data_IF_778329843284
#
_entry.id   IF_778329843284
#
_cell.length_a   1.000
_cell.length_b   1.000
_cell.length_c   1.000
_cell.angle_alpha   90.00
_cell.angle_beta   90.00
_cell.angle_gamma   90.00
#
_symmetry.space_group_name_H-M   'P 1'
#
loop_
_entity.id
_entity.type
_entity.pdbx_description
1 polymer ?
#
# COMPACT_ATOMS: atom_id res chain seq x y z
N UNK A 1 -11.35 45.00 -21.34
CA UNK A 1 -10.99 45.30 -20.08
C UNK A 1 -9.80 45.02 -20.02
N UNK A 2 -9.16 45.87 -19.75
CA UNK A 2 -7.92 46.38 -19.65
C UNK A 2 -7.34 46.04 -17.72
N UNK A 3 -6.66 45.07 -17.48
CA UNK A 3 -6.34 44.89 -16.34
C UNK A 3 -5.17 45.89 -16.38
N UNK A 4 -4.57 45.99 -14.93
CA UNK A 4 -3.46 46.87 -14.09
C UNK A 4 -2.35 45.95 -14.07
N UNK A 5 -1.25 46.03 -14.49
CA UNK A 5 -0.23 45.19 -13.65
C UNK A 5 0.48 45.72 -12.46
N UNK A 6 0.71 45.44 -11.31
CA UNK A 6 1.17 46.12 -10.61
C UNK A 6 2.59 45.40 -10.51
N UNK A 7 3.72 46.81 -10.32
CA UNK A 7 5.00 46.36 -10.23
C UNK A 7 5.57 46.31 -8.44
N UNK A 8 5.78 45.28 -7.88
CA UNK A 8 6.43 45.54 -6.62
C UNK A 8 7.54 45.93 -6.61
N UNK A 9 8.12 46.59 -5.41
CA UNK A 9 9.45 47.01 -5.74
C UNK A 9 10.65 45.88 -5.22
N UNK A 10 11.37 45.47 -5.76
CA UNK A 10 12.71 44.91 -4.97
C UNK A 10 13.14 45.68 -3.71
N UNK A 11 13.66 44.83 -2.74
CA UNK A 11 14.81 45.50 -1.71
C UNK A 11 15.38 44.65 -1.71
N UNK A 12 17.00 45.41 -2.07
CA UNK A 12 17.90 44.91 -1.72
C UNK A 12 18.59 44.61 -0.36
N UNK A 13 19.11 43.55 0.04
CA UNK A 13 20.06 43.93 1.33
C UNK A 13 20.75 43.45 1.15
N UNK A 14 22.29 43.95 1.82
CA UNK A 14 23.61 43.48 1.46
C UNK A 14 24.23 43.72 2.50
N UNK A 15 24.71 42.61 3.11
CA UNK A 15 26.47 42.03 3.44
C UNK A 15 26.22 42.61 5.28
N UNK A 16 26.42 41.72 5.86
CA UNK A 16 27.43 41.67 7.26
C UNK A 16 28.22 40.50 7.84
N UNK A 17 29.32 40.09 7.55
CA UNK A 17 30.11 39.38 7.95
C UNK A 17 30.93 38.55 9.58
N UNK A 18 30.46 37.68 10.37
CA UNK A 18 31.10 37.09 10.76
C UNK A 18 31.71 37.71 12.53
N UNK A 19 31.74 37.16 13.59
CA UNK A 19 32.58 36.14 13.72
C UNK A 19 32.79 35.10 14.55
N UNK A 20 33.60 34.20 14.51
CA UNK A 20 33.89 32.84 14.65
C UNK A 20 34.08 32.69 16.38
N UNK A 21 33.58 31.50 16.87
CA UNK A 21 33.62 30.69 18.11
C UNK A 21 33.47 29.53 18.56
N UNK A 22 34.17 28.41 17.87
CA UNK A 22 35.26 27.89 18.72
C UNK A 22 34.58 26.89 19.56
N UNK A 23 34.80 25.70 19.88
CA UNK A 23 34.52 24.57 21.15
C UNK A 23 33.02 23.88 20.92
N UNK A 24 32.80 22.54 21.17
CA UNK A 24 33.64 21.78 21.77
C UNK A 24 33.52 20.06 21.20
N UNK A 25 33.82 19.39 21.28
CA UNK A 25 34.11 17.80 21.22
C UNK A 25 32.84 16.68 21.07
N UNK A 26 32.82 16.08 19.80
CA UNK A 26 33.04 14.68 20.02
C UNK A 26 31.89 13.70 20.55
N UNK A 27 31.73 12.94 19.60
CA UNK A 27 30.63 11.91 19.49
C UNK A 27 31.17 10.31 19.97
N UNK A 28 30.56 9.75 20.45
CA UNK A 28 30.91 8.10 20.68
C UNK A 28 29.57 7.70 21.77
N UNK A 29 29.01 7.35 21.06
CA UNK A 29 27.52 6.44 21.67
C UNK A 29 27.90 5.01 20.47
N UNK A 30 28.71 4.16 21.32
CA UNK A 30 28.66 2.46 21.09
C UNK A 30 27.13 1.71 21.30
N UNK A 31 26.75 1.05 20.16
CA UNK A 31 26.05 0.16 19.78
C UNK A 31 26.60 -1.12 21.20
N UNK A 32 25.49 -1.91 22.00
CA UNK A 32 25.90 -3.28 22.55
C UNK A 32 24.61 -3.94 23.25
N UNK A 33 24.04 -4.51 22.49
CA UNK A 33 22.88 -5.39 23.52
C UNK A 33 23.91 -6.46 24.48
N UNK A 34 22.33 -6.94 25.17
CA UNK A 34 22.34 -8.27 25.52
C UNK A 34 23.04 -9.26 26.58
N UNK A 35 22.67 -9.45 27.95
CA UNK A 35 22.99 -10.41 28.64
C UNK A 35 21.32 -10.59 29.63
N UNK A 36 20.65 -11.33 28.72
CA UNK A 36 19.65 -12.06 30.03
C UNK A 36 19.59 -13.57 30.03
N UNK A 37 20.30 -14.26 30.81
CA UNK A 37 20.64 -15.58 31.50
C UNK A 37 19.39 -16.07 31.40
N UNK A 38 19.13 -17.55 30.54
CA UNK A 38 18.94 -18.65 31.22
C UNK A 38 18.59 -19.53 32.67
N UNK A 39 17.47 -19.72 32.92
CA UNK A 39 17.33 -20.49 34.09
C UNK A 39 15.81 -21.30 34.10
N UNK A 40 16.35 -22.68 33.66
CA UNK A 40 15.14 -23.84 33.20
C UNK A 40 15.08 -24.12 34.94
N UNK A 41 13.52 -24.06 35.23
CA UNK A 41 13.36 -25.06 36.27
C UNK A 41 12.15 -26.03 35.76
N UNK A 42 12.56 -26.91 35.81
CA UNK A 42 11.84 -28.53 35.55
C UNK A 42 10.94 -28.43 36.86
N UNK A 43 9.45 -29.50 36.67
CA UNK A 43 8.78 -30.31 37.51
C UNK A 43 7.34 -29.95 38.01
N UNK A 44 6.49 -30.60 37.81
CA UNK A 44 5.99 -32.10 37.40
C UNK A 44 4.51 -32.03 37.87
N UNK A 45 3.70 -32.78 36.74
CA UNK A 45 2.81 -33.66 36.73
C UNK A 45 1.66 -33.50 37.76
N UNK A 46 0.41 -33.64 37.04
CA UNK A 46 -0.62 -33.42 38.14
C UNK A 46 -2.20 -34.14 36.95
N UNK A 47 -1.68 -35.45 36.98
CA UNK A 47 -3.07 -36.38 36.39
C UNK A 47 -4.61 -35.98 37.03
N UNK A 48 -5.30 -36.14 35.90
CA UNK A 48 -7.31 -35.63 35.95
C UNK A 48 -7.98 -36.23 34.98
N UNK A 49 -8.35 -37.65 34.75
CA UNK A 49 -9.18 -38.58 33.98
C UNK A 49 -10.55 -38.05 34.18
N UNK A 50 -11.32 -37.90 33.22
CA UNK A 50 -12.88 -38.48 33.26
C UNK A 50 -13.51 -38.35 31.27
N UNK A 51 -13.39 -39.08 31.01
CA UNK A 51 -15.00 -39.42 30.61
C UNK A 51 -15.91 -39.30 30.15
N UNK A 52 -16.21 -39.28 28.73
CA UNK A 52 -17.09 -39.76 27.94
C UNK A 52 -19.09 -39.64 27.92
N UNK A 53 -19.54 -39.55 26.80
CA UNK A 53 -20.85 -40.53 26.60
C UNK A 53 -21.34 -39.03 25.51
N UNK A 54 -21.79 -39.60 23.94
CA UNK A 54 -22.54 -41.01 23.42
C UNK A 54 -23.49 -39.71 23.18
N UNK A 55 -24.36 -39.76 22.27
CA UNK A 55 -25.00 -41.35 21.52
C UNK A 55 -25.88 -40.42 20.05
N UNK A 56 -25.60 -41.21 18.96
CA UNK A 56 -25.71 -41.15 17.34
C UNK A 56 -27.24 -41.18 16.96
N UNK A 57 -27.31 -41.27 15.75
CA UNK A 57 -28.59 -41.31 14.98
C UNK A 57 -28.62 -40.55 13.57
N UNK A 58 -28.08 -41.18 12.37
CA UNK A 58 -29.08 -42.33 11.73
C UNK A 58 -30.60 -42.05 11.11
N UNK A 59 -30.42 -42.13 10.05
CA UNK A 59 -30.26 -42.75 8.97
C UNK A 59 -31.38 -42.36 7.85
N UNK A 60 -30.49 -42.42 6.19
CA UNK A 60 -31.51 -42.98 5.07
C UNK A 60 -32.89 -42.31 4.38
N UNK A 61 -32.56 -42.31 3.47
CA UNK A 61 -33.85 -42.37 2.17
C UNK A 61 -33.92 -41.89 0.87
N UNK A 62 -34.16 -42.06 0.10
CA UNK A 62 -33.84 -42.65 -1.21
C UNK A 62 -34.44 -42.92 -2.81
N UNK A 63 -33.56 -44.01 -3.09
CA UNK A 63 -33.87 -42.97 -4.46
C UNK A 63 -35.34 -43.32 -5.62
N UNK A 64 -34.95 -42.34 -6.89
CA UNK A 64 -36.18 -42.71 -7.47
C UNK A 64 -35.51 -42.28 -9.00
N UNK A 65 -35.92 -43.02 -10.30
CA UNK A 65 -35.39 -43.34 -11.41
C UNK A 65 -35.87 -42.56 -12.87
N UNK A 66 -35.40 -41.87 -13.49
CA UNK A 66 -35.72 -42.00 -15.30
C UNK A 66 -37.01 -41.28 -15.82
N UNK A 67 -37.41 -40.70 -17.42
CA UNK A 67 -36.75 -41.26 -18.25
C UNK A 67 -36.23 -41.14 -19.40
N UNK A 68 -35.56 -41.88 -20.34
CA UNK A 68 -35.31 -41.73 -22.05
C UNK A 68 -35.99 -41.15 -22.48
N UNK A 69 -36.02 -40.35 -23.95
CA UNK A 69 -36.27 -40.37 -25.22
C UNK A 69 -35.87 -40.12 -25.85
N UNK A 70 -35.70 -41.20 -26.77
CA UNK A 70 -35.29 -41.78 -28.28
C UNK A 70 -35.77 -40.85 -29.27
N UNK A 71 -35.27 -40.42 -30.64
CA UNK A 71 -35.35 -39.38 -31.42
C UNK A 71 -34.49 -39.44 -32.32
N UNK A 72 -34.62 -40.27 -33.66
CA UNK A 72 -33.91 -40.53 -35.19
C UNK A 72 -34.10 -39.41 -36.13
N UNK A 73 -33.23 -39.55 -36.76
CA UNK A 73 -33.80 -38.42 -37.77
C UNK A 73 -32.48 -37.74 -38.37
N UNK A 74 -32.05 -36.67 -39.94
CA UNK A 74 -32.24 -37.29 -40.92
C UNK A 74 -30.60 -37.04 -41.48
N UNK A 75 -29.74 -37.62 -42.07
CA UNK A 75 -29.02 -36.76 -43.18
C UNK A 75 -28.81 -35.94 -43.94
N UNK A 76 -28.59 -35.08 -44.22
CA UNK A 76 -28.35 -33.93 -45.42
C UNK A 76 -26.93 -33.41 -45.13
N UNK A 77 -26.09 -33.98 -46.30
CA UNK A 77 -24.69 -33.71 -46.72
C UNK A 77 -24.99 -32.54 -47.28
N UNK A 78 -24.17 -31.03 -47.24
CA UNK A 78 -24.13 -30.01 -47.63
C UNK A 78 -22.54 -29.62 -47.64
N UNK A 79 -21.96 -29.52 -48.42
CA UNK A 79 -20.62 -29.44 -48.38
C UNK A 79 -20.23 -27.63 -48.73
N UNK A 80 -19.97 -27.18 -47.37
CA UNK A 80 -19.33 -25.60 -47.62
C UNK A 80 -17.77 -25.35 -46.92
N UNK A 81 -17.11 -25.58 -47.89
CA UNK A 81 -15.49 -24.99 -47.49
C UNK A 81 -15.88 -23.40 -47.18
N UNK A 82 -14.95 -23.13 -45.85
CA UNK A 82 -14.87 -21.99 -45.73
C UNK A 82 -14.03 -21.28 -44.49
N UNK A 83 -12.75 -21.52 -44.50
CA UNK A 83 -12.56 -20.29 -42.89
C UNK A 83 -12.87 -21.06 -41.53
N UNK A 84 -11.81 -21.46 -40.91
CA UNK A 84 -11.34 -21.31 -39.96
C UNK A 84 -10.92 -20.19 -39.63
N UNK A 85 -11.15 -19.34 -39.57
CA UNK A 85 -11.36 -18.16 -38.74
C UNK A 85 -11.04 -18.67 -36.97
N UNK A 86 -10.04 -18.92 -36.94
CA UNK A 86 -9.18 -19.02 -35.50
C UNK A 86 -9.73 -17.37 -35.42
N UNK A 87 -10.79 -16.93 -34.39
CA UNK A 87 -11.04 -15.76 -34.04
C UNK A 87 -9.94 -15.57 -33.11
N UNK A 88 -8.46 -15.65 -33.01
CA UNK A 88 -7.75 -14.77 -32.24
C UNK A 88 -8.51 -13.93 -30.92
N UNK A 89 -8.64 -14.83 -30.01
CA UNK A 89 -9.19 -13.27 -28.83
C UNK A 89 -8.68 -12.60 -28.89
N UNK A 90 -8.29 -11.37 -29.36
CA UNK A 90 -7.57 -10.33 -29.69
C UNK A 90 -7.87 -9.57 -28.15
N UNK A 91 -6.79 -10.79 -26.94
CA UNK A 91 -6.85 -10.15 -25.45
C UNK A 91 -6.38 -8.43 -26.03
N UNK A 92 -7.24 -7.99 -25.44
CA UNK A 92 -7.05 -6.17 -25.61
C UNK A 92 -5.94 -5.77 -24.59
N UNK A 93 -4.82 -5.20 -25.27
CA UNK A 93 -4.15 -4.95 -24.83
C UNK A 93 -4.03 -3.92 -24.21
N UNK A 94 -4.04 -4.11 -22.33
CA UNK A 94 -4.21 -3.25 -21.78
C UNK A 94 -2.85 -1.85 -21.89
N UNK A 95 -4.04 -0.13 -21.98
CA UNK A 95 -3.09 1.17 -21.96
C UNK A 95 -2.39 0.97 -20.57
N UNK A 96 -1.07 1.53 -20.56
CA UNK A 96 0.12 1.72 -19.25
C UNK A 96 -0.98 2.86 -18.29
N UNK A 97 -0.49 2.61 -17.04
CA UNK A 97 -0.97 3.24 -15.93
C UNK A 97 0.22 3.92 -15.29
N UNK A 98 0.00 5.16 -15.36
CA UNK A 98 0.86 6.07 -14.29
C UNK A 98 0.51 6.58 -13.00
N UNK A 99 1.20 6.67 -11.92
CA UNK A 99 1.18 7.20 -10.34
C UNK A 99 2.04 7.49 -9.94
N UNK A 100 1.53 8.73 -8.86
CA UNK A 100 2.94 8.96 -8.32
C UNK A 100 2.64 8.36 -6.41
N UNK A 101 3.97 8.54 -6.04
CA UNK A 101 3.74 7.88 -4.82
C UNK A 101 4.71 8.97 -3.80
N UNK A 102 4.43 9.22 -2.67
CA UNK A 102 5.21 9.85 -1.73
C UNK A 102 5.36 8.98 -0.40
N UNK A 103 6.03 9.15 0.38
CA UNK A 103 5.85 9.03 1.85
C UNK A 103 6.77 9.87 3.09
N UNK A 104 6.16 9.44 4.46
CA UNK A 104 7.17 9.91 5.21
C UNK A 104 7.72 11.57 5.08
N UNK A 105 6.87 11.99 4.67
CA UNK A 105 6.69 13.79 4.56
C UNK A 105 5.24 14.49 4.98
N UNK A 106 5.22 15.87 5.43
CA UNK A 106 6.24 16.36 5.92
C UNK A 106 6.51 16.29 6.97
N UNK A 107 8.22 16.21 7.58
CA UNK A 107 8.68 16.41 9.13
C UNK A 107 8.79 17.29 9.55
N UNK A 108 9.19 18.35 8.58
CA UNK A 108 9.88 19.62 9.26
C UNK A 108 9.40 20.70 8.32
N UNK A 109 9.11 22.17 8.29
CA UNK A 109 9.10 22.96 8.17
C UNK A 109 9.29 23.10 6.77
N UNK A 110 10.75 22.65 5.92
CA UNK A 110 10.93 22.75 4.73
C UNK A 110 10.40 21.45 3.87
N UNK A 111 10.37 20.58 4.60
CA UNK A 111 9.14 19.44 3.72
C UNK A 111 8.04 19.87 3.41
N UNK A 112 7.08 20.79 4.31
CA UNK A 112 5.91 21.17 3.55
C UNK A 112 6.02 22.12 2.86
N UNK A 113 7.00 22.79 2.59
CA UNK A 113 7.44 23.82 1.02
C UNK A 113 7.80 22.97 -0.09
N UNK A 114 8.65 21.66 0.12
CA UNK A 114 8.86 21.03 -0.75
C UNK A 114 7.69 20.00 -1.29
N UNK A 115 6.54 19.74 -0.50
CA UNK A 115 5.52 19.07 -0.58
C UNK A 115 4.43 19.94 -1.92
N UNK A 116 4.39 20.92 -1.05
CA UNK A 116 3.38 22.20 -1.83
C UNK A 116 4.31 22.01 -3.24
N UNK A 117 5.65 22.74 -2.92
CA UNK A 117 6.16 23.09 -4.62
C UNK A 117 6.21 21.34 -5.44
N UNK A 118 6.28 20.11 -4.80
CA UNK A 118 6.07 18.87 -5.95
C UNK A 118 4.32 18.62 -6.53
N UNK A 119 3.67 18.95 -5.34
CA UNK A 119 2.40 18.55 -5.72
C UNK A 119 1.95 19.87 -6.97
N UNK A 120 2.55 20.76 -6.79
CA UNK A 120 2.47 22.17 -7.95
C UNK A 120 3.32 21.37 -9.23
N UNK A 121 4.75 20.68 -9.70
CA UNK A 121 4.84 20.06 -10.46
C UNK A 121 4.44 19.32 -10.63
N UNK A 122 3.75 18.51 -10.09
CA UNK A 122 2.71 17.12 -10.26
C UNK A 122 2.02 17.46 -11.28
N UNK A 123 0.84 18.57 -10.63
CA UNK A 123 -0.04 18.93 -11.72
C UNK A 123 0.51 19.80 -12.98
N UNK A 124 1.94 20.18 -12.94
CA UNK A 124 2.00 21.00 -14.19
C UNK A 124 2.23 19.29 -15.71
N UNK A 125 3.13 18.32 -14.61
CA UNK A 125 3.87 17.43 -15.48
C UNK A 125 2.58 16.55 -16.00
N UNK A 126 1.28 16.53 -15.29
CA UNK A 126 0.52 15.65 -15.80
C UNK A 126 0.51 14.05 -16.05
N UNK A 127 -0.29 13.60 -16.32
CA UNK A 127 -0.25 12.01 -16.51
C UNK A 127 -0.04 10.58 -15.61
N UNK A 128 -0.09 11.40 -14.33
CA UNK A 128 -0.51 10.49 -13.00
C UNK A 128 -2.01 10.47 -13.07
N UNK A 129 -2.27 9.27 -12.93
CA UNK A 129 -3.84 8.98 -13.09
C UNK A 129 -4.09 8.74 -10.84
N UNK A 130 -3.50 8.72 -10.69
CA UNK A 130 -3.65 9.31 -9.03
C UNK A 130 -2.43 9.23 -8.47
N UNK A 131 -2.14 9.54 -7.17
CA UNK A 131 -0.90 9.83 -6.27
C UNK A 131 -1.81 8.80 -5.05
N UNK A 132 -0.30 8.15 -4.30
CA UNK A 132 -0.31 7.10 -2.95
C UNK A 132 0.75 7.92 -2.27
N UNK A 133 0.03 8.33 -0.67
CA UNK A 133 0.83 8.64 0.56
C UNK A 133 1.11 7.30 1.41
N UNK A 134 2.04 6.58 1.23
CA UNK A 134 2.67 5.40 2.00
C UNK A 134 2.55 5.45 3.38
N UNK A 135 1.77 6.23 4.01
CA UNK A 135 2.05 6.95 5.39
C UNK A 135 3.08 7.69 6.39
N UNK A 136 3.32 8.01 7.05
CA UNK A 136 4.11 9.02 7.74
C UNK A 136 4.01 10.52 7.51
N UNK A 137 2.88 11.23 8.01
CA UNK A 137 2.15 12.52 7.57
C UNK A 137 3.41 13.53 8.23
N UNK A 138 4.27 13.25 9.37
CA UNK A 138 4.47 13.74 10.32
C UNK A 138 5.69 12.58 11.13
N UNK A 139 6.81 13.68 11.83
CA UNK A 139 8.01 12.96 12.02
C UNK A 139 7.56 12.61 13.40
N UNK A 140 7.90 10.72 13.90
CA UNK A 140 7.60 10.38 15.14
C UNK A 140 7.89 10.40 16.22
N UNK A 141 7.49 11.57 16.54
CA UNK A 141 7.67 12.61 18.49
C UNK A 141 6.32 13.49 18.49
N UNK A 142 5.80 13.40 19.81
CA UNK A 142 4.17 13.73 20.26
C UNK A 142 5.00 15.20 19.77
N UNK A 143 3.92 16.34 20.40
CA UNK A 143 2.57 16.28 20.07
C UNK A 143 1.69 15.53 19.01
N UNK A 144 0.73 14.74 18.94
CA UNK A 144 -0.42 14.39 17.93
C UNK A 144 -0.97 15.51 17.91
N UNK A 145 -1.08 16.30 17.03
CA UNK A 145 -2.21 17.60 17.50
C UNK A 145 -3.20 17.69 16.07
N UNK A 146 -4.14 17.70 16.23
CA UNK A 146 -5.18 17.68 14.73
C UNK A 146 -5.03 19.00 13.78
N UNK A 147 -4.29 19.84 13.75
CA UNK A 147 -3.42 20.82 12.57
C UNK A 147 -2.87 19.84 11.84
N UNK A 148 -1.93 18.99 12.33
CA UNK A 148 -1.31 18.24 11.57
C UNK A 148 -1.96 17.26 10.74
N UNK A 149 -3.22 16.79 10.75
CA UNK A 149 -4.05 16.31 10.00
C UNK A 149 -4.41 17.37 8.81
N UNK A 150 -5.20 18.52 9.31
CA UNK A 150 -5.66 19.32 8.15
C UNK A 150 -5.14 19.75 7.70
N UNK A 151 -3.65 20.14 7.83
CA UNK A 151 -2.34 20.61 7.20
C UNK A 151 -2.76 19.89 5.45
N UNK A 152 -1.65 18.67 6.54
CA UNK A 152 -2.04 17.60 5.64
C UNK A 152 -2.76 17.89 4.24
N UNK A 153 -3.90 16.99 4.38
CA UNK A 153 -5.05 17.12 4.06
C UNK A 153 -5.23 18.43 3.39
N UNK A 154 -5.30 19.42 3.85
CA UNK A 154 -4.94 20.77 2.74
C UNK A 154 -4.12 20.38 1.50
N UNK A 155 -2.75 20.66 1.38
CA UNK A 155 -1.89 20.30 0.64
C UNK A 155 -2.60 19.20 -0.31
N UNK A 156 -2.90 17.88 0.19
CA UNK A 156 -2.79 16.91 -0.78
C UNK A 156 -4.64 17.09 -1.52
N UNK A 157 -5.25 17.91 -1.31
CA UNK A 157 -6.23 18.70 -1.38
C UNK A 157 -5.67 19.44 -2.77
N UNK A 158 -4.61 19.90 -2.97
CA UNK A 158 -4.43 20.61 -3.78
C UNK A 158 -3.87 20.33 -5.13
N UNK A 159 -3.52 18.90 -5.10
CA UNK A 159 -3.54 18.35 -6.64
C UNK A 159 -5.20 17.89 -7.49
N UNK A 160 -4.48 17.81 -8.96
CA UNK A 160 -5.15 17.60 -9.29
C UNK A 160 -5.69 16.57 -9.68
N UNK A 161 -5.22 15.31 -9.52
CA UNK A 161 -5.33 13.88 -9.92
C UNK A 161 -5.45 13.70 -8.16
N UNK A 162 -6.65 12.57 -8.54
CA UNK A 162 -7.00 11.55 -7.19
C UNK A 162 -5.98 11.32 -6.19
N UNK A 163 -5.94 11.58 -4.41
CA UNK A 163 -5.01 11.08 -3.50
C UNK A 163 -5.66 10.05 -2.78
N UNK A 164 -4.79 8.79 -2.85
CA UNK A 164 -5.19 7.70 -1.59
C UNK A 164 -4.42 8.14 -0.72
N UNK A 165 -4.46 7.76 0.33
CA UNK A 165 -3.50 7.67 1.34
C UNK A 165 -3.47 6.13 2.40
N UNK A 166 -2.08 5.87 3.03
CA UNK A 166 -2.53 4.31 4.04
C UNK A 166 -1.97 5.17 4.81
N UNK A 167 -2.08 4.79 6.63
CA UNK A 167 -1.49 4.86 7.70
C UNK A 167 0.16 4.60 7.77
N UNK A 168 0.92 5.33 8.27
CA UNK A 168 1.99 5.10 9.03
C UNK A 168 2.05 4.62 10.43
N UNK A 169 3.22 4.78 11.51
CA UNK A 169 2.94 4.37 12.40
C UNK A 169 3.36 6.11 13.48
N UNK A 170 3.61 7.16 12.25
CA UNK A 170 4.20 8.24 13.33
C UNK A 170 2.94 9.37 13.49
N UNK A 171 1.91 8.83 12.70
CA UNK A 171 0.22 9.95 12.99
C UNK A 171 -0.33 8.78 13.66
N UNK A 172 -0.29 7.87 14.53
CA UNK A 172 -1.07 6.94 15.46
C UNK A 172 -0.33 6.59 16.92
N UNK A 173 0.25 5.91 16.05
CA UNK A 173 1.17 4.57 16.72
C UNK A 173 2.13 5.21 17.43
N UNK A 174 2.71 6.60 17.63
CA UNK A 174 3.86 7.20 18.43
C UNK A 174 3.59 7.80 19.08
N UNK A 175 2.38 8.44 19.00
CA UNK A 175 1.56 9.39 19.72
C UNK A 175 1.12 8.74 21.31
N UNK A 176 1.50 10.05 21.86
CA UNK A 176 1.16 9.71 23.73
C UNK A 176 -0.37 8.87 24.00
N UNK A 177 -1.25 9.74 22.72
CA UNK A 177 -2.52 8.69 22.81
C UNK A 177 -3.27 8.46 21.41
N UNK A 178 -2.71 7.09 21.17
CA UNK A 178 -2.73 6.35 20.08
C UNK A 178 -4.49 6.38 19.77
N UNK A 179 -5.51 6.49 20.61
CA UNK A 179 -6.96 6.03 20.21
C UNK A 179 -7.48 7.62 19.68
N UNK A 180 -6.66 8.74 20.28
CA UNK A 180 -7.04 10.17 19.71
C UNK A 180 -6.47 10.66 18.31
N UNK A 181 -5.41 10.06 18.34
CA UNK A 181 -4.95 10.68 17.13
C UNK A 181 -5.06 9.66 15.96
N UNK A 182 -5.40 8.34 15.89
CA UNK A 182 -5.91 7.89 15.14
C UNK A 182 -7.66 8.10 15.06
N UNK A 183 -8.36 8.78 15.90
CA UNK A 183 -9.66 9.77 15.24
C UNK A 183 -9.16 10.86 14.43
N UNK A 184 -8.20 11.55 14.40
CA UNK A 184 -7.86 12.76 14.06
C UNK A 184 -7.27 12.10 12.28
N UNK A 185 -6.59 11.16 12.62
CA UNK A 185 -6.51 10.52 11.42
C UNK A 185 -7.80 9.62 10.35
N UNK A 186 -9.03 9.57 11.08
CA UNK A 186 -10.04 8.81 10.56
C UNK A 186 -10.90 9.94 9.81
N UNK A 187 -10.66 11.33 11.19
CA UNK A 187 -11.52 11.84 11.09
C UNK A 187 -11.10 13.16 9.39
N UNK A 188 -9.95 12.89 9.19
CA UNK A 188 -9.67 13.84 8.10
C UNK A 188 -8.85 13.35 6.54
N UNK A 189 -7.93 12.02 6.71
CA UNK A 189 -7.69 11.60 5.63
C UNK A 189 -8.00 9.78 5.16
N UNK A 190 -9.26 9.42 6.18
CA UNK A 190 -10.18 8.04 5.67
C UNK A 190 -10.57 8.30 4.58
N UNK A 191 -10.36 7.45 3.24
CA UNK A 191 -11.10 7.52 1.79
C UNK A 191 -10.88 9.31 1.68
N UNK A 192 -9.76 9.77 1.60
CA UNK A 192 -9.46 11.17 1.18
C UNK A 192 -9.91 10.73 -0.20
N UNK A 193 -9.25 10.10 -1.10
CA UNK A 193 -9.67 10.04 -2.39
C UNK A 193 -11.26 10.10 -2.88
N UNK A 194 -12.18 10.02 -2.20
CA UNK A 194 -13.20 10.77 -2.34
C UNK A 194 -13.53 11.68 -2.23
N UNK A 195 -13.22 12.37 -2.34
CA UNK A 195 -12.46 14.34 -2.44
C UNK A 195 -12.33 14.63 -3.92
N UNK A 196 -12.65 13.75 -4.67
CA UNK A 196 -12.18 13.85 -6.24
C UNK A 196 -13.16 12.91 -7.22
N UNK A 197 -14.17 13.64 -7.67
CA UNK A 197 -15.59 13.21 -8.87
C UNK A 197 -15.31 12.51 -9.70
N UNK A 198 -13.53 12.26 -9.91
CA UNK A 198 -13.05 11.19 -11.07
C UNK A 198 -12.51 9.97 -10.62
N UNK A 199 -12.02 9.90 -9.17
CA UNK A 199 -11.37 9.09 -8.34
C UNK A 199 -11.93 7.58 -9.03
N UNK A 200 -11.11 6.49 -9.18
CA UNK A 200 -11.04 5.04 -9.37
C UNK A 200 -12.21 4.36 -7.58
N UNK A 201 -13.17 4.11 -8.24
CA UNK A 201 -14.37 3.68 -7.08
C UNK A 201 -12.99 2.75 -5.88
N UNK A 202 -12.60 2.79 -5.29
CA UNK A 202 -12.05 1.73 -4.44
C UNK A 202 -13.15 0.95 -3.25
N UNK A 203 -12.81 -0.21 -3.30
CA UNK A 203 -13.47 -0.98 -1.90
C UNK A 203 -12.51 -0.94 -1.18
N UNK A 204 -13.06 -1.00 0.41
CA UNK A 204 -12.73 -1.17 1.73
C UNK A 204 -12.87 -2.30 1.87
N UNK A 205 -11.62 -2.71 2.76
CA UNK A 205 -12.22 -3.72 4.08
C UNK A 205 -12.81 -3.86 5.27
N UNK A 206 -14.19 -4.51 5.24
CA UNK A 206 -14.78 -3.90 6.47
C UNK A 206 -13.99 -3.42 7.45
N UNK A 207 -13.64 -4.71 7.66
CA UNK A 207 -12.55 -4.99 9.35
C UNK A 207 -11.60 -3.66 8.80
N UNK A 208 -10.99 -3.28 8.17
CA UNK A 208 -10.04 -2.00 8.42
C UNK A 208 -10.42 -1.09 6.76
N UNK A 209 -11.13 0.12 7.92
CA UNK A 209 -11.75 0.63 6.51
C UNK A 209 -10.87 1.49 5.85
N UNK A 210 -10.14 1.77 6.56
CA UNK A 210 -8.53 2.58 6.01
C UNK A 210 -7.91 2.21 4.79
N UNK A 211 -8.40 0.71 4.66
CA UNK A 211 -7.71 0.09 3.15
C UNK A 211 -8.59 0.47 2.03
N UNK A 212 -7.79 0.17 0.88
CA UNK A 212 -8.34 0.41 0.23
C UNK A 212 -8.19 -0.54 -1.57
N UNK A 213 -8.84 -0.98 -2.29
CA UNK A 213 -8.22 -1.60 -3.42
C UNK A 213 -9.24 -0.74 -4.53
N UNK A 214 -8.65 -0.95 -5.85
CA UNK A 214 -9.64 -0.80 -7.03
C UNK A 214 -8.27 -1.53 -8.26
N UNK A 215 -9.15 -1.71 -9.35
CA UNK A 215 -8.24 -1.95 -10.53
C UNK A 215 -8.51 -0.92 -11.56
N UNK A 216 -7.22 -0.62 -12.22
CA UNK A 216 -6.89 0.16 -12.85
C UNK A 216 -6.25 -0.34 -14.57
N UNK A 217 -6.91 -0.17 -15.30
CA UNK A 217 -6.52 -0.54 -16.64
C UNK A 217 -5.71 -2.22 -16.33
N UNK A 218 -6.34 -2.43 -16.01
CA UNK A 218 -5.88 -4.33 -15.50
C UNK A 218 -4.48 -4.72 -15.01
N UNK A 219 -4.31 -3.40 -13.73
CA UNK A 219 -3.08 -3.55 -12.99
C UNK A 219 -4.31 -3.37 -11.18
N UNK A 220 -3.67 -4.05 -10.50
CA UNK A 220 -4.87 -4.43 -9.58
C UNK A 220 -3.56 -3.62 -8.26
N UNK A 221 -4.42 -2.54 -7.22
CA UNK A 221 -3.91 -0.80 -6.54
C UNK A 221 -4.46 -1.73 -5.10
N UNK A 222 -3.74 -1.99 -4.20
CA UNK A 222 -4.05 -2.39 -2.56
C UNK A 222 -3.21 -1.85 -1.81
N UNK A 223 -3.98 -0.78 -1.05
CA UNK A 223 -3.39 -0.06 0.18
C UNK A 223 -3.80 -0.78 1.63
N UNK A 224 -2.96 -1.42 2.47
CA UNK A 224 -3.50 -1.68 3.63
C UNK A 224 -2.34 -1.07 5.27
N UNK A 225 -2.94 -1.37 6.14
CA UNK A 225 -2.71 -0.85 7.47
C UNK A 225 -1.44 -1.61 8.01
N UNK A 226 -0.25 -1.71 7.15
CA UNK A 226 1.13 -2.51 7.66
C UNK A 226 1.95 -1.46 8.00
N UNK A 227 1.91 -0.76 9.27
CA UNK A 227 2.50 0.04 9.71
C UNK A 227 4.09 -0.43 10.48
N UNK A 228 4.68 0.60 10.90
CA UNK A 228 5.64 0.18 11.84
C UNK A 228 5.93 0.45 13.19
N UNK A 229 7.01 1.12 14.21
CA UNK A 229 6.56 1.13 15.43
C UNK A 229 6.38 0.30 16.32
N UNK A 230 6.00 0.40 17.72
CA UNK A 230 5.99 -0.54 18.79
C UNK A 230 4.40 -1.30 18.33
N UNK A 231 4.70 -2.39 19.20
CA UNK A 231 3.83 -3.38 19.42
C UNK A 231 3.04 -3.42 20.67
N UNK A 232 1.98 -2.36 20.58
CA UNK A 232 1.23 -1.93 21.99
C UNK A 232 0.26 -3.13 22.69
N UNK A 233 -0.61 -3.69 21.11
CA UNK A 233 -1.47 -5.16 22.06
C UNK A 233 -0.66 -6.11 20.76
N UNK A 234 -0.87 -7.07 21.13
CA UNK A 234 0.18 -8.17 19.72
C UNK A 234 -1.12 -9.30 19.83
N UNK A 235 -2.09 -8.74 20.38
CA UNK A 235 -3.40 -9.42 19.61
C UNK A 235 -3.94 -9.04 18.55
N UNK A 236 -4.01 -7.34 18.76
CA UNK A 236 -4.48 -6.64 17.48
C UNK A 236 -3.46 -6.47 16.36
N UNK A 237 -1.69 -6.39 16.84
CA UNK A 237 -1.21 -6.32 15.56
C UNK A 237 -1.06 -7.98 14.86
N UNK A 238 -0.94 -8.88 15.44
CA UNK A 238 -1.63 -10.34 14.97
C UNK A 238 -2.80 -10.50 13.90
N UNK A 239 -3.64 -10.02 14.47
CA UNK A 239 -4.96 -9.37 13.59
C UNK A 239 -5.02 -8.59 12.43
N UNK A 240 -4.16 -7.54 12.72
CA UNK A 240 -3.78 -7.18 11.63
C UNK A 240 -3.21 -7.18 10.09
N UNK A 241 -2.15 -7.82 10.91
CA UNK A 241 -1.10 -8.47 9.48
C UNK A 241 -1.83 -9.53 8.89
N UNK A 242 -2.67 -10.70 9.81
CA UNK A 242 -2.80 -11.12 9.23
C UNK A 242 -4.52 -11.16 7.87
N UNK A 243 -5.10 -9.98 8.26
CA UNK A 243 -5.90 -9.06 8.01
C UNK A 243 -5.82 -8.62 6.27
N UNK A 244 -4.58 -8.13 6.61
CA UNK A 244 -3.86 -7.08 5.42
C UNK A 244 -3.90 -8.05 4.43
N UNK A 245 -3.05 -9.25 5.17
CA UNK A 245 -2.79 -10.95 3.93
C UNK A 245 -3.71 -11.05 3.12
N UNK A 246 -4.79 -11.19 3.75
CA UNK A 246 -6.40 -11.94 3.57
C UNK A 246 -7.24 -10.76 2.79
N UNK A 247 -6.78 -9.74 2.74
CA UNK A 247 -7.11 -8.82 2.17
C UNK A 247 -6.66 -8.61 0.85
N UNK A 248 -5.64 -8.77 0.61
CA UNK A 248 -4.67 -9.06 -1.04
C UNK A 248 -4.93 -10.21 -1.61
N UNK A 249 -5.08 -10.94 -0.84
CA UNK A 249 -5.40 -12.70 -1.61
C UNK A 249 -6.83 -12.44 -1.90
N UNK A 250 -7.92 -12.05 -0.86
CA UNK A 250 -9.18 -11.82 -1.52
C UNK A 250 -9.14 -11.06 -2.76
N UNK A 251 -8.72 -9.72 -3.05
CA UNK A 251 -8.79 -8.95 -3.59
C UNK A 251 -8.30 -9.28 -5.08
N UNK A 252 -6.93 -10.77 -5.19
CA UNK A 252 -6.38 -11.18 -6.04
C UNK A 252 -7.45 -12.43 -7.14
N UNK A 253 -8.33 -12.89 -5.94
CA UNK A 253 -9.33 -14.06 -5.88
C UNK A 253 -10.57 -13.32 -6.77
N UNK A 254 -10.85 -11.99 -6.64
CA UNK A 254 -12.01 -11.27 -6.49
C UNK A 254 -12.11 -10.35 -8.59
N UNK A 255 -10.83 -10.81 -8.76
CA UNK A 255 -9.97 -10.21 -10.05
C UNK A 255 -9.14 -11.11 -10.55
N UNK A 256 -9.37 -12.33 -10.57
CA UNK A 256 -8.96 -13.49 -11.33
C UNK A 256 -9.23 -12.78 -12.93
N UNK A 257 -8.07 -13.01 -14.04
CA UNK A 257 -8.06 -13.28 -14.95
C UNK A 257 -8.57 -11.98 -15.84
N UNK A 258 -8.43 -10.76 -14.81
CA UNK A 258 -8.74 -9.34 -15.62
C UNK A 258 -7.32 -8.50 -15.10
N UNK A 259 -6.25 -9.23 -14.63
CA UNK A 259 -4.89 -8.26 -14.09
C UNK A 259 -3.71 -9.11 -14.90
N UNK A 260 -2.66 -8.30 -15.11
CA UNK A 260 -1.70 -8.75 -15.76
C UNK A 260 -0.63 -8.47 -14.76
N UNK A 261 -0.60 -7.36 -14.05
CA UNK A 261 -0.20 -6.25 -12.74
C UNK A 261 -0.48 -6.41 -11.56
N UNK A 262 -0.06 -6.31 -10.20
CA UNK A 262 -0.31 -5.59 -8.77
C UNK A 262 0.46 -4.94 -8.28
N UNK A 263 0.24 -3.93 -7.54
CA UNK A 263 0.90 -3.26 -6.77
C UNK A 263 0.19 -3.16 -5.59
N UNK A 264 1.40 -3.42 -4.24
CA UNK A 264 0.52 -3.45 -2.64
C UNK A 264 1.02 -2.34 -2.39
N UNK A 265 0.34 -1.00 -1.51
CA UNK A 265 0.89 -0.11 -0.97
C UNK A 265 1.07 -0.71 0.86
N UNK A 266 2.38 -0.63 1.54
CA UNK A 266 1.88 -0.17 2.99
C UNK A 266 2.66 0.54 3.62
N UNK A 267 3.65 0.65 4.63
CA UNK A 267 4.33 1.91 5.31
C UNK A 267 5.51 1.12 5.33
N UNK A 268 5.14 -0.04 6.53
CA UNK A 268 6.11 -0.52 7.65
C UNK A 268 7.72 -0.50 6.27
N UNK A 269 9.14 -0.72 7.23
CA UNK A 269 10.12 -1.72 6.52
C UNK A 269 9.95 -3.16 7.09
N UNK A 270 9.61 -3.79 6.79
CA UNK A 270 8.75 -5.06 7.17
C UNK A 270 10.24 -5.67 8.05
N UNK A 271 10.24 -6.07 9.08
CA UNK A 271 10.78 -6.96 10.42
C UNK A 271 10.43 -8.22 10.42
N UNK A 272 10.87 -8.80 11.45
CA UNK A 272 10.33 -10.42 12.01
C UNK A 272 9.15 -10.23 12.55
N UNK A 273 8.93 -9.15 13.28
CA UNK A 273 7.60 -8.52 13.62
C UNK A 273 6.16 -8.62 13.16
N UNK A 274 6.40 -8.11 11.17
CA UNK A 274 5.63 -8.49 10.16
C UNK A 274 5.57 -9.85 10.02
N UNK A 275 5.89 -10.46 10.37
CA UNK A 275 5.73 -12.54 9.47
C UNK A 275 4.75 -12.75 9.75
N UNK A 276 3.59 -12.10 10.57
CA UNK A 276 2.23 -12.65 10.06
C UNK A 276 1.57 -11.94 8.96
N UNK A 277 2.18 -10.99 8.11
CA UNK A 277 1.78 -10.63 6.95
C UNK A 277 3.02 -10.62 6.06
N UNK A 278 4.16 -10.89 5.94
CA UNK A 278 5.22 -11.07 4.76
C UNK A 278 5.43 -12.69 4.69
N UNK A 279 4.78 -13.45 5.17
CA UNK A 279 5.43 -15.25 4.61
C UNK A 279 4.04 -15.07 4.36
N UNK A 280 2.51 -15.16 4.40
CA UNK A 280 1.34 -15.13 3.37
C UNK A 280 1.45 -14.55 2.24
N UNK A 281 2.21 -13.23 2.33
CA UNK A 281 2.17 -12.37 1.34
C UNK A 281 3.18 -13.21 0.42
N UNK A 282 4.47 -13.49 0.72
CA UNK A 282 5.35 -14.38 -0.44
C UNK A 282 4.22 -15.39 -1.14
N UNK A 283 3.85 -16.19 -0.08
CA UNK A 283 3.30 -17.27 -1.02
C UNK A 283 1.94 -17.16 -1.84
N UNK A 284 0.96 -15.62 -1.45
CA UNK A 284 -0.14 -15.43 -2.27
C UNK A 284 1.27 -14.63 -3.64
N UNK A 285 1.69 -14.07 -3.50
CA UNK A 285 2.60 -14.00 -5.01
C UNK A 285 3.16 -14.61 -5.12
N UNK A 286 3.78 -15.42 -5.39
CA UNK A 286 4.45 -16.50 -5.54
C UNK A 286 3.34 -17.92 -6.35
N UNK A 287 2.07 -17.49 -5.70
CA UNK A 287 0.99 -18.34 -6.50
C UNK A 287 -0.03 -17.68 -7.39
N UNK A 288 0.28 -16.38 -7.12
CA UNK A 288 -0.33 -15.86 -8.46
C UNK A 288 0.49 -15.40 -9.55
N UNK A 289 1.97 -15.66 -9.78
CA UNK A 289 2.42 -15.28 -10.76
C UNK A 289 2.36 -14.30 -11.50
N UNK A 290 2.05 -13.25 -10.85
CA UNK A 290 1.18 -11.65 -11.50
C UNK A 290 3.06 -10.92 -10.99
N UNK A 291 3.68 -10.20 -12.06
CA UNK A 291 4.71 -9.23 -11.21
C UNK A 291 3.45 -8.23 -10.74
N UNK A 292 4.21 -8.50 -9.49
CA UNK A 292 3.75 -7.52 -8.32
C UNK A 292 5.15 -6.47 -7.54
N UNK A 293 4.40 -5.13 -7.49
CA UNK A 293 5.37 -4.37 -6.74
C UNK A 293 4.61 -3.93 -5.17
N UNK A 294 6.11 -4.16 -3.97
CA UNK A 294 5.20 -3.74 -2.39
C UNK A 294 5.84 -2.64 -2.94
N UNK A 295 5.23 -1.15 -2.44
CA UNK A 295 5.97 0.22 -2.38
C UNK A 295 5.51 0.40 -0.97
N UNK A 296 6.67 0.76 -0.03
CA UNK A 296 6.51 1.56 1.29
C UNK A 296 7.20 2.46 1.34
N UNK A 297 7.06 3.05 2.76
CA UNK A 297 8.00 4.49 3.51
C UNK A 297 8.75 3.10 4.69
N UNK A 298 9.14 4.49 5.82
CA UNK A 298 9.30 3.76 7.17
C UNK A 298 10.81 4.01 7.13
N UNK A 299 11.28 3.22 5.97
CA UNK A 299 13.22 3.38 6.21
C UNK A 299 13.73 4.30 5.91
N UNK A 300 13.40 5.70 5.11
CA UNK A 300 13.55 7.02 4.73
C UNK A 300 14.82 6.93 3.96
N UNK A 301 14.80 5.80 3.19
CA UNK A 301 16.04 5.82 2.08
C UNK A 301 15.39 5.01 0.82
N UNK A 302 16.07 5.78 -0.48
CA UNK A 302 15.74 4.85 -1.30
C UNK A 302 16.15 3.56 -1.40
N UNK A 303 15.55 2.42 -1.99
CA UNK A 303 15.52 1.08 -1.53
C UNK A 303 14.81 0.74 -3.02
N UNK A 304 15.69 -0.31 -4.17
CA UNK A 304 15.02 -1.02 -4.97
C UNK A 304 15.22 -2.28 -5.39
N UNK A 305 14.82 -3.35 -4.85
CA UNK A 305 14.38 -4.77 -3.97
C UNK A 305 14.05 -6.10 -5.65
N UNK A 306 14.31 -6.06 -6.12
CA UNK A 306 13.74 -7.44 -7.13
C UNK A 306 14.05 -8.66 -6.07
N UNK A 307 13.16 -9.69 -6.80
CA UNK A 307 13.21 -10.87 -5.64
C UNK A 307 13.22 -10.30 -4.47
N UNK A 308 12.18 -9.95 -4.01
CA UNK A 308 12.12 -9.52 -2.38
C UNK A 308 11.14 -10.52 -1.78
N UNK A 309 11.43 -11.27 -0.37
CA UNK A 309 10.94 -12.23 0.15
C UNK A 309 11.58 -13.66 -0.56
N UNK A 310 12.30 -13.61 -1.50
CA UNK A 310 12.21 -14.62 -2.53
C UNK A 310 12.13 -15.05 -3.34
N UNK A 311 11.23 -14.09 -3.87
CA UNK A 311 9.65 -14.29 -4.80
C UNK A 311 10.07 -13.60 -6.11
N UNK A 312 10.64 -14.15 -7.26
CA UNK A 312 10.82 -13.60 -8.73
C UNK A 312 10.13 -12.57 -9.25
N UNK A 313 8.50 -12.70 -8.93
CA UNK A 313 7.58 -11.78 -9.21
C UNK A 313 7.49 -10.53 -8.13
N UNK A 314 8.32 -10.63 -7.16
CA UNK A 314 8.07 -9.48 -6.11
C UNK A 314 9.04 -8.95 -6.30
N UNK A 315 8.49 -7.18 -6.67
CA UNK A 315 10.28 -6.24 -5.97
C UNK A 315 9.37 -5.36 -5.30
N UNK A 316 10.12 -5.39 -4.38
CA UNK A 316 9.76 -3.93 -3.13
C UNK A 316 10.77 -2.66 -3.59
N UNK A 317 9.92 -1.48 -3.69
CA UNK A 317 10.06 -0.58 -3.44
C UNK A 317 10.40 0.59 -2.26
N UNK A 318 11.29 1.22 -2.02
CA UNK A 318 11.16 2.04 -0.55
C UNK A 318 11.41 3.56 -1.06
N UNK A 319 10.56 4.63 -0.68
CA UNK A 319 10.28 6.01 -0.97
C UNK A 319 11.62 6.36 -0.01
N UNK A 320 12.01 7.57 -1.04
CA UNK A 320 12.83 8.89 0.51
C UNK A 320 12.16 9.50 0.87
N UNK A 321 12.22 9.71 1.94
CA UNK A 321 11.50 10.88 3.04
C UNK A 321 11.69 12.07 2.80
N UNK A 322 10.84 13.36 3.23
CA UNK A 322 11.11 14.08 3.78
C UNK A 322 10.79 15.30 2.18
N UNK A 323 12.04 15.79 2.06
CA UNK A 323 11.55 16.55 0.72
C UNK A 323 12.29 15.95 -0.33
N UNK A 324 12.10 14.61 -0.59
CA UNK A 324 12.64 14.12 -1.72
C UNK A 324 10.89 14.20 -2.77
N UNK A 325 11.34 13.90 -4.17
CA UNK A 325 10.89 14.38 -5.32
C UNK A 325 9.84 13.01 -5.25
N UNK A 326 8.18 13.31 -5.26
CA UNK A 326 7.16 11.80 -5.47
C UNK A 326 8.25 10.82 -6.63
N UNK A 327 7.67 9.48 -6.40
CA UNK A 327 8.32 8.66 -7.44
C UNK A 327 7.07 8.48 -8.35
N UNK A 328 7.75 8.64 -9.50
CA UNK A 328 6.50 8.28 -10.29
C UNK A 328 7.13 6.85 -11.36
N UNK A 329 5.70 6.58 -10.97
CA UNK A 329 5.24 4.67 -11.29
C UNK A 329 5.06 4.63 -12.32
N UNK A 330 5.43 3.98 -13.47
CA UNK A 330 4.94 3.63 -14.69
C UNK A 330 4.58 2.34 -15.15
N UNK A 331 3.63 1.44 -14.65
CA UNK A 331 3.21 -0.31 -15.10
C UNK A 331 2.44 -0.42 -17.01
N UNK A 332 3.48 -1.06 -17.73
CA UNK A 332 3.59 -1.34 -18.99
C UNK A 332 3.33 -2.66 -18.82
N UNK A 333 1.89 -3.17 -19.70
CA UNK A 333 1.76 -4.72 -19.76
C UNK A 333 2.82 -5.02 -21.15
N UNK A 334 3.54 -4.47 -22.12
CA UNK A 334 4.01 -4.56 -23.34
C UNK A 334 5.40 -4.27 -23.00
N UNK A 335 6.17 -3.72 -21.56
CA UNK A 335 7.29 -3.96 -21.16
C UNK A 335 7.71 -5.21 -20.63
N UNK A 336 9.29 -5.64 -21.46
CA UNK A 336 9.73 -6.75 -20.79
C UNK A 336 9.81 -6.39 -19.08
N UNK A 337 10.13 -5.72 -18.32
CA UNK A 337 9.95 -4.91 -17.11
C UNK A 337 8.50 -4.15 -16.92
N UNK A 338 7.74 -4.67 -16.52
CA UNK A 338 6.38 -3.79 -16.26
C UNK A 338 6.34 -2.70 -15.30
N UNK A 339 7.79 -2.48 -14.24
CA UNK A 339 7.31 -1.71 -14.03
C UNK A 339 9.02 -0.64 -13.91
N UNK A 340 8.27 0.58 -14.27
CA UNK A 340 9.23 1.55 -14.54
C UNK A 340 9.29 3.00 -13.33
N UNK A 341 10.38 3.20 -13.01
CA UNK A 341 10.28 3.87 -11.47
C UNK A 341 11.66 4.98 -12.16
N UNK A 342 10.68 6.63 -11.87
CA UNK A 342 11.17 7.83 -11.91
C UNK A 342 11.47 8.16 -10.87
N UNK A 343 12.76 9.01 -10.03
CA UNK A 343 12.71 9.31 -9.00
C UNK A 343 12.72 11.20 -9.21
N UNK A 344 13.23 11.55 -10.43
CA UNK A 344 13.21 13.04 -10.82
C UNK A 344 12.50 13.14 -12.12
N UNK A 345 10.80 13.13 -11.68
CA UNK A 345 10.25 13.50 -13.20
C UNK A 345 9.89 14.99 -13.48
N UNK A 346 10.45 15.84 -12.93
CA UNK A 346 10.29 17.38 -13.37
C UNK A 346 11.25 17.71 -12.48
#
# INVERSE_FOLDING_TARGET
MRRLALLLPLLTLTCGDAPATSTETDATETDAATQASSEAGSSASGDGSSASEGTEGGSEGTSTAGPTSDGTGEATDDTAATSDGETETTAGSFAPVSFAVIGDTPYEDEDELALVEHLAALNELGGASFLVHVGDIKRGAPPCVESEYTDIRGWLLELVAPVFIIPGDNEWNDCDDPDEAWAFWWQHLQALDESWPDAPAAARQPERLENFAFVERGVLFVGINLVGGAVHDIAEWQTRLAQDADWVEGQLAAHAGELYAVVVFGHANPSSAHAGFTTPFAEIVASAGLPTLFVHGDGHEWLNTPGYLGVEALRRVQVECCSAKPLLVTVDPEAAEPFTLERDPF
#
